data_IF_571433724147
#
_entry.id   IF_571433724147
#
_cell.length_a   1.000
_cell.length_b   1.000
_cell.length_c   1.000
_cell.angle_alpha   90.00
_cell.angle_beta   90.00
_cell.angle_gamma   90.00
#
_symmetry.space_group_name_H-M   'P 1'
#
loop_
_entity.id
_entity.type
_entity.pdbx_description
1 polymer ?
#
# COMPACT_ATOMS: atom_id res chain seq x y z
N UNK A 1 23.07 13.29 -16.63
CA UNK A 1 22.09 13.93 -16.50
C UNK A 1 21.37 13.08 -15.01
N UNK A 2 20.29 13.83 -14.33
CA UNK A 2 19.77 12.57 -13.12
C UNK A 2 18.87 12.03 -13.44
N UNK A 3 19.08 10.38 -12.90
CA UNK A 3 18.42 9.45 -13.65
C UNK A 3 18.38 8.50 -14.73
N UNK A 4 20.04 8.91 -15.56
CA UNK A 4 20.19 8.41 -16.63
C UNK A 4 18.97 9.19 -17.81
N UNK A 5 18.48 10.38 -17.23
CA UNK A 5 17.71 10.80 -18.44
C UNK A 5 15.83 10.76 -18.21
N UNK A 6 16.22 9.63 -17.65
CA UNK A 6 14.34 9.30 -17.21
C UNK A 6 13.74 10.31 -16.67
N UNK A 7 12.70 10.33 -17.04
CA UNK A 7 11.63 11.41 -15.85
C UNK A 7 11.55 10.78 -15.40
N UNK A 8 11.29 10.94 -13.82
CA UNK A 8 10.53 10.70 -12.66
C UNK A 8 8.84 10.21 -12.65
N UNK A 9 8.56 9.08 -12.00
CA UNK A 9 6.96 8.79 -12.13
C UNK A 9 6.42 9.84 -11.69
N UNK A 10 5.28 10.11 -11.78
CA UNK A 10 4.44 11.19 -11.06
C UNK A 10 3.73 10.08 -9.71
N UNK A 11 4.09 10.99 -8.47
CA UNK A 11 3.39 10.24 -7.46
C UNK A 11 1.83 10.52 -6.92
N UNK A 12 1.05 11.34 -7.72
CA UNK A 12 -0.31 11.66 -7.47
C UNK A 12 -1.27 10.02 -7.29
N UNK A 13 -0.62 8.57 -7.70
CA UNK A 13 -1.61 7.85 -7.43
C UNK A 13 -0.53 6.51 -7.11
N UNK A 14 0.72 7.04 -7.16
CA UNK A 14 2.07 5.53 -6.78
C UNK A 14 1.66 4.80 -5.87
N UNK A 15 1.00 5.16 -4.56
CA UNK A 15 0.28 4.52 -3.58
C UNK A 15 -0.90 3.28 -3.56
N UNK A 16 -1.68 3.80 -5.30
CA UNK A 16 -2.52 3.08 -5.51
C UNK A 16 -1.77 2.05 -6.72
N UNK A 17 -1.20 2.45 -7.50
CA UNK A 17 -0.44 2.58 -8.98
C UNK A 17 0.32 1.25 -8.69
N UNK A 18 0.99 1.00 -7.59
CA UNK A 18 2.14 -0.01 -7.13
C UNK A 18 1.67 -1.03 -5.60
N UNK A 19 0.69 -2.01 -6.58
CA UNK A 19 0.35 -2.99 -5.53
C UNK A 19 1.34 -4.28 -5.56
N UNK A 20 2.08 -4.88 -4.83
CA UNK A 20 2.27 -6.28 -4.59
C UNK A 20 1.79 -7.03 -3.82
N UNK A 21 1.76 -8.12 -4.75
CA UNK A 21 0.61 -9.64 -4.24
C UNK A 21 1.84 -10.86 -3.67
N UNK A 22 1.02 -10.98 -3.26
CA UNK A 22 1.50 -12.21 -2.30
C UNK A 22 1.98 -13.84 -2.88
N UNK A 23 1.33 -13.74 -4.07
CA UNK A 23 1.37 -15.05 -5.17
C UNK A 23 0.45 -16.16 -4.82
N UNK A 24 0.42 -16.61 -5.54
CA UNK A 24 -0.73 -18.17 -5.44
C UNK A 24 0.18 -19.02 -4.38
N UNK A 25 -0.52 -19.45 -3.64
CA UNK A 25 -1.96 -19.39 -3.18
C UNK A 25 -2.45 -18.28 -2.12
N UNK A 26 -1.35 -17.75 -1.46
CA UNK A 26 -1.55 -16.53 -0.53
C UNK A 26 -2.68 -15.63 -0.98
N UNK A 27 -2.81 -15.67 -1.83
CA UNK A 27 -4.34 -14.48 -2.15
C UNK A 27 -5.59 -14.91 -1.49
N UNK A 28 -5.65 -16.10 -1.14
CA UNK A 28 -7.09 -16.89 -0.29
C UNK A 28 -7.29 -16.66 1.32
N UNK A 29 -5.87 -16.20 1.44
CA UNK A 29 -5.51 -15.51 2.80
C UNK A 29 -5.96 -14.05 2.81
N UNK A 30 -5.65 -13.46 1.84
CA UNK A 30 -6.02 -11.71 1.79
C UNK A 30 -7.53 -11.52 1.86
N UNK A 31 -8.17 -12.47 1.86
CA UNK A 31 -9.57 -12.59 1.87
C UNK A 31 -10.29 -12.20 3.06
N UNK A 32 -10.18 -12.71 3.94
CA UNK A 32 -9.84 -12.96 5.21
C UNK A 32 -9.42 -11.41 6.54
N UNK A 33 -8.01 -11.44 5.68
CA UNK A 33 -7.25 -10.24 6.32
C UNK A 33 -7.80 -8.32 5.78
N UNK A 34 -8.37 -8.82 4.58
CA UNK A 34 -8.90 -7.58 4.29
C UNK A 34 -7.34 -6.85 3.63
N UNK A 35 -6.81 -6.80 3.77
CA UNK A 35 -5.02 -5.88 3.63
C UNK A 35 -4.96 -5.10 2.47
N UNK A 36 -4.86 -3.68 2.63
CA UNK A 36 -4.82 -2.82 1.31
C UNK A 36 -4.01 -1.80 1.18
N UNK A 37 -2.92 -2.12 2.15
CA UNK A 37 -1.55 -1.34 2.69
C UNK A 37 -0.44 -1.69 1.74
N UNK A 38 -0.85 -2.28 1.07
CA UNK A 38 0.24 -3.11 -0.09
C UNK A 38 1.22 -2.24 -0.65
N UNK A 39 1.14 -0.96 -1.60
CA UNK A 39 1.34 0.13 -1.95
C UNK A 39 1.95 0.69 -0.97
N UNK A 40 1.84 1.81 0.20
CA UNK A 40 2.48 2.14 0.75
C UNK A 40 4.02 1.26 1.17
N UNK A 41 3.29 -0.15 1.79
CA UNK A 41 4.23 -0.98 2.38
C UNK A 41 5.31 -0.92 1.10
N UNK A 42 4.91 -1.14 -0.04
CA UNK A 42 6.13 -0.86 -1.36
C UNK A 42 6.72 0.37 -1.32
N UNK A 43 6.59 1.36 -1.10
CA UNK A 43 7.11 3.00 -0.79
C UNK A 43 8.03 2.86 -0.06
N UNK A 44 7.63 2.47 1.03
CA UNK A 44 8.86 2.65 2.72
C UNK A 44 9.22 1.13 2.50
N UNK A 45 9.18 0.22 1.90
CA UNK A 45 10.03 -1.37 1.47
C UNK A 45 11.21 -0.22 0.30
N UNK A 46 10.59 0.10 -0.49
CA UNK A 46 11.49 0.62 -1.99
C UNK A 46 12.52 1.85 -0.86
N UNK A 47 12.29 2.93 -0.07
CA UNK A 47 13.05 3.84 0.26
C UNK A 47 13.96 2.99 1.47
N UNK A 48 13.43 2.62 2.10
CA UNK A 48 14.61 1.77 3.36
C UNK A 48 15.49 0.49 2.63
N UNK A 49 15.21 0.20 1.48
CA UNK A 49 15.84 -1.03 0.71
C UNK A 49 17.36 -0.63 0.04
N UNK A 50 17.70 0.90 -0.04
CA UNK A 50 18.76 0.95 -0.77
C UNK A 50 20.05 0.69 -0.50
N UNK A 51 20.76 0.40 1.13
CA UNK A 51 21.74 -0.40 1.85
C UNK A 51 22.05 -1.59 1.39
N UNK A 52 21.29 -2.71 0.79
CA UNK A 52 21.14 -3.64 0.50
C UNK A 52 22.16 -3.82 -0.53
N UNK A 53 22.59 -5.49 -0.10
CA UNK A 53 24.03 -5.28 -1.54
C UNK A 53 23.22 -6.97 -2.61
N UNK A 54 23.40 -6.59 -3.29
CA UNK A 54 23.45 -7.10 -4.45
C UNK A 54 23.92 -9.00 -4.40
N UNK A 55 23.20 -9.74 -4.52
CA UNK A 55 23.58 -11.01 -4.78
C UNK A 55 25.11 -11.59 -5.82
N UNK A 56 25.73 -12.57 -5.08
CA UNK A 56 26.75 -12.80 -5.58
C UNK A 56 26.73 -12.83 -7.16
N UNK A 57 27.53 -12.34 -8.49
CA UNK A 57 27.39 -12.41 -9.29
C UNK A 57 26.58 -11.80 -10.34
N UNK A 58 25.57 -10.67 -9.14
CA UNK A 58 24.76 -10.00 -9.88
C UNK A 58 25.48 -9.06 -10.63
N UNK A 59 24.98 -8.45 -12.23
CA UNK A 59 25.21 -7.31 -12.29
C UNK A 59 24.69 -5.94 -12.29
N UNK A 60 24.67 -5.16 -12.00
CA UNK A 60 23.87 -4.12 -12.34
C UNK A 60 24.76 -2.87 -12.90
N UNK A 61 23.61 -2.39 -14.01
CA UNK A 61 23.78 -1.35 -15.14
C UNK A 61 24.12 -0.28 -14.47
N UNK A 62 25.15 0.21 -15.34
CA UNK A 62 26.02 1.79 -14.82
C UNK A 62 24.91 2.52 -14.66
N UNK A 63 24.81 3.40 -13.49
CA UNK A 63 23.80 4.71 -13.56
C UNK A 63 22.47 3.96 -12.91
N UNK A 64 22.62 2.98 -12.29
CA UNK A 64 21.41 2.10 -11.65
C UNK A 64 21.54 1.56 -10.33
N UNK A 65 20.79 1.92 -9.72
CA UNK A 65 21.03 1.52 -8.02
C UNK A 65 20.04 0.12 -7.83
N UNK A 66 21.06 -0.80 -6.99
CA UNK A 66 20.49 -2.08 -6.56
C UNK A 66 19.14 -1.31 -5.45
N UNK A 67 18.03 -2.65 -5.61
CA UNK A 67 16.79 -2.38 -4.65
C UNK A 67 16.31 -3.41 -4.81
N UNK A 68 16.39 -4.41 -3.79
CA UNK A 68 15.46 -5.91 -3.76
C UNK A 68 14.42 -5.60 -3.95
N UNK A 69 13.62 -4.46 -3.13
CA UNK A 69 11.97 -4.12 -3.16
C UNK A 69 11.74 -3.73 -4.77
N UNK A 70 12.23 -3.09 -5.14
CA UNK A 70 12.39 -2.72 -6.53
C UNK A 70 11.42 -3.73 -7.67
N UNK A 71 10.30 -3.73 -7.59
CA UNK A 71 9.11 -5.00 -8.43
C UNK A 71 9.58 -4.69 -9.78
N UNK A 72 9.62 -4.09 -10.46
CA UNK A 72 10.14 -3.71 -12.11
C UNK A 72 11.24 -4.31 -12.39
N UNK A 73 12.55 -4.13 -11.32
CA UNK A 73 13.67 -4.69 -12.25
C UNK A 73 14.25 -5.12 -11.08
N UNK A 74 15.65 -5.41 -11.13
CA UNK A 74 16.92 -5.76 -10.41
C UNK A 74 17.57 -4.56 -9.62
N UNK A 75 17.58 -3.15 -10.40
CA UNK A 75 18.20 -1.77 -10.03
C UNK A 75 17.53 -1.03 -10.77
N UNK A 76 17.26 0.47 -10.26
CA UNK A 76 16.50 1.45 -10.53
C UNK A 76 17.50 2.94 -10.82
N UNK A 77 16.88 4.00 -11.65
CA UNK A 77 17.72 5.16 -11.80
C UNK A 77 17.59 6.19 -10.87
N UNK A 78 17.06 5.97 -9.96
CA UNK A 78 16.62 7.08 -8.91
C UNK A 78 17.82 6.23 -7.67
N UNK A 79 18.67 7.38 -7.27
CA UNK A 79 19.25 7.48 -6.27
C UNK A 79 18.79 7.24 -4.87
N UNK A 80 19.67 6.82 -3.69
CA UNK A 80 19.35 6.82 -2.66
C UNK A 80 18.68 8.43 -1.93
N UNK A 81 16.80 8.55 -1.67
CA UNK A 81 16.72 10.53 -1.57
C UNK A 81 17.12 10.08 -0.34
N UNK A 82 16.77 9.17 0.89
CA UNK A 82 17.01 9.85 2.21
C UNK A 82 18.17 9.33 3.24
N UNK A 83 18.61 9.95 4.22
CA UNK A 83 19.32 9.23 4.61
C UNK A 83 18.94 10.12 6.61
N UNK A 84 19.55 9.77 7.53
CA UNK A 84 19.18 10.00 9.03
C UNK A 84 19.62 11.20 9.06
N UNK A 85 19.28 11.93 9.86
CA UNK A 85 19.00 13.64 10.12
C UNK A 85 19.10 14.17 8.98
N UNK A 86 18.42 13.92 8.16
CA UNK A 86 18.69 14.89 6.88
C UNK A 86 17.28 16.11 7.33
N UNK A 87 16.06 15.40 8.23
CA UNK A 87 14.85 16.53 8.31
C UNK A 87 14.53 16.50 9.28
N UNK A 88 14.67 17.36 10.28
CA UNK A 88 14.37 17.63 11.71
C UNK A 88 12.97 18.03 12.07
N UNK A 89 12.18 17.27 12.67
CA UNK A 89 10.61 17.36 12.64
C UNK A 89 10.69 18.75 14.20
N UNK A 90 9.88 19.33 14.39
CA UNK A 90 9.37 19.87 15.27
C UNK A 90 8.28 19.83 16.51
N UNK A 91 7.87 18.10 16.20
CA UNK A 91 7.82 17.89 17.15
C UNK A 91 8.61 16.37 18.27
N UNK A 92 10.00 16.53 17.34
CA UNK A 92 10.87 15.42 18.04
C UNK A 92 10.97 14.04 18.03
N UNK A 93 10.21 13.89 16.83
CA UNK A 93 9.72 12.90 15.89
C UNK A 93 11.36 12.26 15.66
N UNK A 94 11.68 10.73 15.66
CA UNK A 94 13.05 9.99 15.19
C UNK A 94 13.58 10.62 13.77
N UNK A 95 14.45 11.04 13.72
CA UNK A 95 15.10 11.74 12.18
C UNK A 95 15.84 10.44 11.77
N UNK A 96 15.40 9.57 11.56
CA UNK A 96 15.65 8.11 11.19
C UNK A 96 15.03 7.72 9.35
N UNK A 97 15.90 7.09 8.41
CA UNK A 97 15.19 6.21 7.32
C UNK A 97 13.92 5.95 7.25
N UNK A 98 14.05 4.84 8.38
CA UNK A 98 12.37 4.54 8.72
C UNK A 98 11.58 5.24 8.87
N UNK A 99 11.68 5.76 9.67
CA UNK A 99 10.64 7.16 9.64
C UNK A 99 9.97 8.20 8.79
N UNK A 100 11.25 8.49 7.76
CA UNK A 100 11.14 9.30 7.04
C UNK A 100 10.01 8.33 5.60
N UNK A 101 10.64 7.30 5.55
CA UNK A 101 10.09 6.59 4.47
C UNK A 101 8.62 5.84 5.34
N UNK A 102 8.25 5.90 6.58
CA UNK A 102 6.72 5.77 6.97
C UNK A 102 6.10 7.15 6.67
N UNK A 103 6.62 7.89 6.85
CA UNK A 103 5.77 9.27 6.95
C UNK A 103 5.38 9.53 5.60
N UNK A 104 6.71 10.05 4.55
CA UNK A 104 6.28 9.93 2.85
C UNK A 104 5.22 8.84 2.57
N UNK A 105 5.61 7.74 3.18
CA UNK A 105 4.37 6.34 2.23
C UNK A 105 2.73 6.90 2.73
N UNK A 106 2.87 7.12 3.99
CA UNK A 106 0.94 7.94 4.92
C UNK A 106 1.02 8.57 4.12
N UNK A 107 1.90 9.68 3.63
CA UNK A 107 1.30 11.02 2.84
C UNK A 107 1.20 10.36 1.22
N UNK A 108 1.83 9.61 0.93
CA UNK A 108 1.85 9.59 -0.67
C UNK A 108 0.17 8.49 -0.83
N UNK A 109 -0.13 7.75 0.67
CA UNK A 109 -1.15 6.77 0.33
C UNK A 109 -2.35 8.33 0.34
N UNK A 110 -2.29 9.28 1.40
CA UNK A 110 -3.48 10.55 1.68
C UNK A 110 -3.22 10.85 0.29
N UNK A 111 -2.46 11.20 -0.50
CA UNK A 111 -2.16 11.93 -1.34
C UNK A 111 -3.39 11.24 -2.93
N UNK A 112 -2.90 9.81 -2.40
CA UNK A 112 -3.74 9.06 -3.87
C UNK A 112 -5.17 9.05 -3.36
N UNK A 113 -5.10 8.64 -2.10
CA UNK A 113 -6.89 8.35 -1.58
C UNK A 113 -7.25 9.23 -0.34
N UNK A 114 -7.47 11.07 -0.87
CA UNK A 114 -7.69 11.74 -0.04
C UNK A 114 -9.24 11.44 0.73
N UNK A 115 -10.23 10.77 0.12
CA UNK A 115 -11.78 10.42 0.68
C UNK A 115 -11.76 9.11 1.19
N UNK A 116 -10.39 8.47 1.90
CA UNK A 116 -10.28 6.84 2.45
C UNK A 116 -11.19 6.94 3.48
N UNK A 117 -11.48 8.16 4.51
CA UNK A 117 -12.02 8.22 5.76
C UNK A 117 -13.03 7.99 5.87
N UNK A 118 -13.66 8.91 4.97
CA UNK A 118 -15.19 9.02 4.40
C UNK A 118 -15.56 7.93 3.84
N UNK A 119 -15.03 7.13 2.71
CA UNK A 119 -15.17 5.85 2.16
C UNK A 119 -15.39 4.69 3.62
N UNK A 120 -14.34 4.62 3.87
CA UNK A 120 -14.33 3.41 5.30
C UNK A 120 -15.74 3.92 6.28
N UNK A 121 -15.99 5.15 6.86
CA UNK A 121 -16.95 5.97 7.58
C UNK A 121 -17.84 5.55 6.82
N UNK A 122 -18.45 5.66 5.85
CA UNK A 122 -19.47 5.37 4.70
C UNK A 122 -20.40 4.01 4.58
N UNK A 123 -19.00 3.12 4.40
CA UNK A 123 -19.11 1.96 4.02
C UNK A 123 -19.52 0.67 5.57
N UNK A 124 -18.76 1.35 6.50
CA UNK A 124 -19.26 0.85 8.01
C UNK A 124 -20.54 1.47 8.35
N UNK A 125 -21.24 2.65 8.05
CA UNK A 125 -23.23 2.69 7.95
C UNK A 125 -23.86 1.80 7.28
N UNK A 126 -23.40 1.14 5.69
CA UNK A 126 -23.73 0.64 4.79
C UNK A 126 -23.75 -0.32 5.66
N UNK A 127 -22.84 -0.93 5.92
CA UNK A 127 -22.62 -2.25 6.51
C UNK A 127 -24.01 -3.13 7.68
N UNK A 128 -24.07 -1.75 8.35
CA UNK A 128 -24.98 -1.55 9.55
C UNK A 128 -26.03 -2.07 9.35
N UNK A 129 -26.26 -0.84 8.46
CA UNK A 129 -27.95 -0.87 7.46
C UNK A 129 -28.02 -2.39 6.62
N UNK A 130 -27.28 -2.77 6.15
CA UNK A 130 -27.64 -3.92 5.75
C UNK A 130 -27.68 -5.34 6.15
N UNK A 131 -27.19 -5.19 7.92
CA UNK A 131 -27.34 -6.55 8.58
C UNK A 131 -29.03 -6.37 8.59
N UNK A 132 -29.28 -4.97 9.39
CA UNK A 132 -30.57 -5.09 9.53
C UNK A 132 -31.77 -5.20 8.75
N UNK A 133 -31.46 -4.94 7.75
CA UNK A 133 -32.40 -4.96 6.53
C UNK A 133 -32.05 -6.77 6.04
N UNK A 134 -31.24 -7.44 5.95
CA UNK A 134 -31.30 -8.99 6.07
C UNK A 134 -31.91 -9.33 7.13
N UNK A 135 -31.88 -8.63 9.01
CA UNK A 135 -32.76 -9.79 9.35
C UNK A 135 -34.25 -9.25 9.15
N UNK A 136 -34.82 -8.40 8.89
CA UNK A 136 -36.52 -7.48 8.69
C UNK A 136 -36.59 -8.39 7.05
N UNK A 137 -35.97 -8.83 6.39
CA UNK A 137 -35.63 -9.74 4.98
C UNK A 137 -35.86 -10.85 5.52
N UNK A 138 -35.12 -11.35 6.04
CA UNK A 138 -35.22 -12.98 6.88
C UNK A 138 -36.64 -13.38 7.33
N UNK A 139 -37.06 -12.43 8.63
CA UNK A 139 -38.07 -12.36 8.95
C UNK A 139 -39.46 -11.98 7.75
N UNK A 140 -39.86 -11.23 7.49
CA UNK A 140 -40.53 -11.64 6.26
C UNK A 140 -40.79 -12.76 5.61
N UNK A 141 -39.70 -13.11 4.58
CA UNK A 141 -39.34 -14.12 4.58
C UNK A 141 -39.97 -15.47 4.56
N UNK A 142 -39.25 -15.55 6.39
CA UNK A 142 -40.16 -16.71 7.00
C UNK A 142 -41.66 -16.73 7.57
N UNK A 143 -42.08 -15.24 7.49
CA UNK A 143 -43.26 -15.12 7.45
C UNK A 143 -44.70 -15.91 6.50
N UNK A 144 -43.77 -14.99 5.11
CA UNK A 144 -44.79 -15.07 3.91
C UNK A 144 -44.72 -16.83 3.83
N UNK A 145 -43.88 -17.28 3.76
CA UNK A 145 -43.29 -19.06 3.85
C UNK A 145 -43.88 -20.13 4.54
N UNK A 146 -44.70 -19.34 5.87
CA UNK A 146 -44.95 -19.95 7.26
C UNK A 146 -45.68 -21.48 6.25
N UNK A 147 -46.70 -20.96 5.63
CA UNK A 147 -48.13 -21.56 5.11
C UNK A 147 -48.11 -22.35 3.91
N UNK A 148 -46.33 -22.36 3.77
CA UNK A 148 -46.13 -23.40 2.29
C UNK A 148 -45.66 -24.33 2.86
N UNK A 149 -46.28 -25.75 2.70
CA UNK A 149 -45.50 -26.88 3.08
C UNK A 149 -44.31 -27.15 2.22
N UNK A 150 -43.41 -27.52 3.29
CA UNK A 150 -41.78 -27.72 2.90
C UNK A 150 -42.16 -29.75 2.36
#
# INVERSE_FOLDING_TARGET
AANNGAAPPDFSLIAKARAVERGFPQFIFDIFTQYAEGGPDYIHSLLTGFDEQPPAGMQIAEGTHYNPYFISAKALAMAKPLSDDQVTYDDGSPQTVDQYARDVSAFLMWAAEPHLEERKRTGFRVMVFLILFAGLVYVAKRSIWSDVKH
#
